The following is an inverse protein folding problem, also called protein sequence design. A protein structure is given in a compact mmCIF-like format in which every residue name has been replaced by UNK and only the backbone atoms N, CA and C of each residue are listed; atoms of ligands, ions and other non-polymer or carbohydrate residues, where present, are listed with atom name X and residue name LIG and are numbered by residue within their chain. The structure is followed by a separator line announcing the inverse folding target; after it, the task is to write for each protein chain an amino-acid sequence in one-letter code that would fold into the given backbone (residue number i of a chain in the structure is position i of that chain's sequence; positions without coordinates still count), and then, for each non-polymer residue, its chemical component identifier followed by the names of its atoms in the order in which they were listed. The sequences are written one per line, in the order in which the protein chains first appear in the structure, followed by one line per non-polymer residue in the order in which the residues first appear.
data_IF_283421403396
#
_entry.id   IF_283421403396
#
_cell.length_a   1.000
_cell.length_b   1.000
_cell.length_c   1.000
_cell.angle_alpha   90.00
_cell.angle_beta   90.00
_cell.angle_gamma   90.00
#
_symmetry.space_group_name_H-M   'P 1'
#
loop_
_entity.id
_entity.type
_entity.pdbx_description
1 polymer ?
#
# COMPACT_ATOMS: atom_id res chain seq x y z
N UNK A 1 10.38 19.67 -14.59
CA UNK A 1 11.66 19.23 -13.37
C UNK A 1 11.19 19.10 -11.80
N UNK A 2 10.64 17.35 -11.36
CA UNK A 2 9.83 17.21 -10.43
C UNK A 2 10.60 17.00 -9.70
N UNK A 3 11.07 17.86 -8.74
CA UNK A 3 11.74 17.49 -7.46
C UNK A 3 11.07 16.24 -6.43
N UNK A 4 11.70 15.10 -6.31
CA UNK A 4 11.78 14.77 -5.63
C UNK A 4 11.42 15.24 -4.01
N UNK A 5 9.99 15.15 -3.58
CA UNK A 5 9.55 15.39 -2.41
C UNK A 5 10.43 15.12 -0.81
N UNK A 6 11.07 16.24 -0.55
CA UNK A 6 12.41 16.20 0.44
C UNK A 6 11.59 16.10 1.64
N UNK A 7 9.93 15.66 1.82
CA UNK A 7 9.41 15.60 3.09
C UNK A 7 9.82 14.15 3.32
N UNK A 8 10.21 13.12 2.52
CA UNK A 8 9.96 11.38 2.81
C UNK A 8 11.44 11.36 3.53
N UNK A 9 12.82 11.74 3.13
CA UNK A 9 13.60 11.48 4.17
C UNK A 9 13.16 12.10 5.48
N UNK A 10 12.94 13.06 5.78
CA UNK A 10 12.63 13.57 6.79
C UNK A 10 11.54 13.35 8.16
N UNK A 11 10.36 12.52 7.26
CA UNK A 11 9.75 11.89 8.42
C UNK A 11 10.14 10.41 8.50
N UNK A 12 10.49 10.20 7.39
CA UNK A 12 11.60 8.59 7.76
C UNK A 12 12.06 8.88 8.89
N UNK A 13 13.24 9.99 8.94
CA UNK A 13 13.97 10.28 9.63
C UNK A 13 13.45 10.33 11.27
N UNK A 14 12.05 11.19 11.62
CA UNK A 14 11.55 11.50 12.64
C UNK A 14 11.22 9.46 13.31
N UNK A 15 10.27 9.34 12.26
CA UNK A 15 10.43 7.84 12.66
C UNK A 15 10.99 6.50 13.12
N UNK A 16 12.26 6.96 12.56
CA UNK A 16 13.40 5.94 12.91
C UNK A 16 14.04 6.30 14.26
N UNK A 17 13.94 7.90 14.46
CA UNK A 17 14.48 8.67 15.22
C UNK A 17 14.06 8.09 16.59
N UNK A 18 12.07 8.26 16.45
CA UNK A 18 11.24 7.50 17.44
C UNK A 18 11.40 6.06 18.02
N UNK A 19 11.74 5.32 16.64
CA UNK A 19 11.87 3.46 17.04
C UNK A 19 12.95 3.59 17.73
N UNK A 20 14.29 4.45 18.05
CA UNK A 20 15.58 4.40 18.83
C UNK A 20 15.57 4.95 19.76
N UNK A 21 14.72 5.77 19.92
CA UNK A 21 15.11 7.34 21.15
C UNK A 21 13.64 7.58 22.16
N UNK A 22 12.57 6.87 21.38
CA UNK A 22 11.49 7.42 22.03
C UNK A 22 10.43 6.20 23.01
N UNK A 23 11.45 5.48 23.19
CA UNK A 23 10.99 4.42 24.38
C UNK A 23 10.03 3.11 23.87
N UNK A 24 9.77 2.45 24.87
CA UNK A 24 8.98 1.22 24.29
C UNK A 24 7.87 1.14 23.53
N UNK A 25 6.80 1.92 23.65
CA UNK A 25 5.70 2.08 22.86
C UNK A 25 6.23 2.64 20.76
N UNK A 26 7.46 2.96 20.99
CA UNK A 26 8.10 3.14 19.41
C UNK A 26 9.04 2.06 18.91
N UNK A 27 9.64 1.10 19.97
CA UNK A 27 10.69 0.37 19.40
C UNK A 27 10.22 -0.73 18.65
N UNK A 28 8.77 -0.92 18.97
CA UNK A 28 8.52 -1.87 17.81
C UNK A 28 8.39 -1.79 16.33
N UNK A 29 8.07 -0.19 16.19
CA UNK A 29 7.55 0.44 14.73
C UNK A 29 8.51 0.00 13.33
N UNK A 30 7.79 -0.61 12.60
CA UNK A 30 8.17 -1.40 10.95
C UNK A 30 7.60 -0.63 9.99
N UNK A 31 9.02 0.17 8.92
CA UNK A 31 8.72 0.78 8.14
C UNK A 31 9.06 -0.21 6.83
N UNK A 32 8.11 0.15 5.78
CA UNK A 32 7.92 -0.65 4.64
C UNK A 32 8.13 1.10 3.70
N UNK A 33 9.69 0.78 2.51
CA UNK A 33 9.65 1.84 1.75
C UNK A 33 9.28 1.46 0.46
N UNK A 34 8.68 2.08 -0.16
CA UNK A 34 8.23 1.54 -1.81
C UNK A 34 9.03 2.69 -2.85
N UNK A 35 9.68 1.93 -3.39
CA UNK A 35 10.26 3.03 -4.58
C UNK A 35 9.81 2.59 -5.96
N UNK A 36 9.14 3.60 -7.03
CA UNK A 36 9.40 3.42 -8.02
C UNK A 36 9.84 2.55 -8.89
N UNK A 37 11.57 3.07 -9.36
CA UNK A 37 12.11 1.92 -9.55
C UNK A 37 13.20 1.92 -9.04
N UNK A 38 14.50 0.41 -9.59
CA UNK A 38 15.56 0.16 -8.98
C UNK A 38 16.51 1.21 -9.37
N UNK A 39 16.95 2.23 -8.40
CA UNK A 39 17.83 3.56 -9.01
C UNK A 39 18.36 3.73 -7.65
N UNK A 40 19.82 4.14 -7.28
CA UNK A 40 21.00 4.67 -6.27
C UNK A 40 20.54 4.54 -4.79
N UNK A 41 18.78 4.84 -4.44
CA UNK A 41 18.78 4.92 -3.15
C UNK A 41 19.15 3.45 -2.46
N UNK A 42 19.03 2.51 -3.42
CA UNK A 42 19.27 1.60 -2.57
C UNK A 42 20.09 1.18 -1.51
N UNK A 43 21.71 2.03 -1.64
CA UNK A 43 22.67 1.56 -1.23
C UNK A 43 23.34 2.55 -0.07
N UNK A 44 21.90 3.53 -0.04
CA UNK A 44 21.90 5.10 0.47
C UNK A 44 20.93 4.72 1.74
N UNK A 45 19.96 3.81 1.46
CA UNK A 45 18.85 3.41 2.67
C UNK A 45 19.06 1.57 3.02
N UNK A 46 19.85 0.91 2.25
CA UNK A 46 20.26 -0.52 2.99
C UNK A 46 21.20 -0.18 4.50
N UNK A 47 21.73 0.93 4.20
CA UNK A 47 22.44 1.35 6.18
C UNK A 47 21.38 1.45 7.04
N UNK A 48 20.06 2.04 6.10
CA UNK A 48 18.61 1.71 7.46
C UNK A 48 18.75 0.38 7.47
N UNK A 49 19.00 -0.55 9.13
CA UNK A 49 19.06 -1.31 9.61
C UNK A 49 17.24 -1.39 9.68
N UNK A 50 16.53 -2.49 9.26
CA UNK A 50 15.30 -2.89 9.30
C UNK A 50 14.12 -1.79 8.72
N UNK A 51 14.72 -1.41 7.44
CA UNK A 51 13.67 -0.99 6.58
C UNK A 51 13.88 -1.57 5.41
N UNK A 52 12.99 -2.54 5.01
CA UNK A 52 12.63 -3.17 3.77
C UNK A 52 12.20 -2.49 2.28
N UNK A 53 13.38 -2.13 1.21
CA UNK A 53 13.11 -1.32 0.13
C UNK A 53 12.97 -2.07 -0.65
N UNK A 54 11.75 -2.52 -1.46
CA UNK A 54 11.07 -2.44 -2.52
C UNK A 54 10.52 -2.01 -3.44
N UNK A 55 11.14 -2.33 -4.41
CA UNK A 55 10.64 -1.51 -6.34
C UNK A 55 9.95 -2.38 -6.49
N UNK A 56 8.51 -1.67 -6.85
CA UNK A 56 7.05 -1.98 -7.73
C UNK A 56 7.49 -1.63 -9.52
N UNK A 57 8.55 -1.05 -9.62
CA UNK A 57 8.62 -1.10 -11.13
C UNK A 57 7.30 0.17 -11.87
N UNK A 58 6.68 0.47 -11.46
CA UNK A 58 5.23 1.45 -11.53
C UNK A 58 4.31 0.63 -11.74
N UNK A 59 4.48 -0.54 -11.56
CA UNK A 59 3.25 -1.43 -12.07
C UNK A 59 2.82 -1.96 -10.92
N UNK A 60 1.54 -1.43 -10.41
CA UNK A 60 0.18 -2.30 -9.54
C UNK A 60 0.05 -2.86 -9.39
N UNK A 61 0.14 -4.43 -9.99
CA UNK A 61 0.47 -5.24 -9.61
C UNK A 61 1.29 -5.64 -8.51
N UNK A 62 2.70 -5.28 -8.90
CA UNK A 62 4.03 -5.34 -8.44
C UNK A 62 4.30 -4.95 -6.80
N UNK A 63 3.04 -3.48 -6.75
CA UNK A 63 3.23 -2.72 -5.34
C UNK A 63 1.94 -3.52 -4.25
N UNK A 64 1.04 -4.68 -5.34
CA UNK A 64 0.49 -5.51 -4.16
C UNK A 64 1.15 -6.88 -3.57
N UNK A 65 1.83 -7.16 -4.57
CA UNK A 65 2.62 -8.66 -4.25
C UNK A 65 3.95 -8.04 -3.22
N UNK A 66 4.55 -6.91 -3.01
CA UNK A 66 5.32 -5.96 -2.34
C UNK A 66 4.74 -6.03 -1.04
N UNK A 67 3.75 -5.11 -1.08
CA UNK A 67 3.28 -4.68 0.48
C UNK A 67 2.44 -6.06 1.09
N UNK A 68 2.21 -7.11 0.19
CA UNK A 68 1.75 -8.49 1.14
C UNK A 68 2.96 -9.19 1.14
N UNK A 69 3.97 -8.99 0.57
CA UNK A 69 5.13 -9.65 1.10
C UNK A 69 5.74 -9.43 2.23
N UNK A 70 5.81 -8.23 2.15
CA UNK A 70 6.03 -7.43 3.73
C UNK A 70 5.59 -7.90 4.56
N UNK A 71 4.17 -7.34 4.55
CA UNK A 71 3.35 -8.25 5.82
C UNK A 71 3.76 -9.84 6.34
N UNK A 72 4.14 -10.46 5.61
CA UNK A 72 4.32 -11.88 5.66
C UNK A 72 5.95 -12.03 6.56
N UNK A 73 6.40 -11.36 5.58
CA UNK A 73 7.96 -11.08 6.13
C UNK A 73 8.64 -10.46 6.74
N UNK A 74 7.69 -9.30 7.72
CA UNK A 74 8.37 -8.37 8.60
C UNK A 74 7.28 -8.48 9.81
N UNK A 75 5.80 -8.59 9.38
CA UNK A 75 5.00 -8.33 10.48
C UNK A 75 4.54 -9.77 10.51
N UNK A 76 5.44 -10.84 10.20
CA UNK A 76 4.96 -12.68 10.40
C UNK A 76 3.50 -12.46 10.19
N UNK A 77 2.67 -12.18 9.56
CA UNK A 77 0.79 -12.85 9.24
C UNK A 77 1.14 -14.15 8.92
N UNK A 78 0.12 -14.58 8.88
CA UNK A 78 -0.09 -16.25 8.47
C UNK A 78 -1.48 -16.26 7.40
N UNK A 79 -1.65 -17.28 7.15
CA UNK A 79 -2.89 -17.57 6.34
C UNK A 79 -3.29 -16.67 5.80
N UNK A 80 -2.73 -15.43 4.51
CA UNK A 80 -2.49 -14.74 4.21
C UNK A 80 -3.07 -15.15 2.65
N UNK A 81 -3.84 -14.54 1.89
CA UNK A 81 -4.22 -14.77 0.28
C UNK A 81 -2.60 -14.41 -0.38
N UNK A 82 -2.86 -15.45 -1.37
CA UNK A 82 -1.78 -15.13 -2.68
C UNK A 82 -1.75 -13.29 -3.16
N UNK A 83 -0.66 -13.12 -3.27
CA UNK A 83 -0.85 -11.61 -3.92
C UNK A 83 -1.49 -11.71 -5.17
N UNK A 84 -1.72 -12.71 -6.13
CA UNK A 84 -2.37 -12.85 -7.36
C UNK A 84 -4.08 -12.86 -6.88
N UNK A 85 -4.44 -13.43 -5.86
CA UNK A 85 -5.95 -13.39 -4.82
C UNK A 85 -6.13 -12.27 -4.98
N UNK A 86 -5.40 -11.32 -4.12
CA UNK A 86 -5.40 -9.88 -4.22
C UNK A 86 -5.96 -9.21 -5.03
N UNK A 87 -4.62 -9.86 -6.40
CA UNK A 87 -5.22 -8.63 -7.30
C UNK A 87 -6.50 -8.96 -8.39
N UNK A 88 -6.74 -9.99 -8.63
CA UNK A 88 -8.05 -10.33 -8.83
C UNK A 88 -9.25 -9.73 -8.39
N UNK A 89 -9.20 -10.20 -7.18
CA UNK A 89 -10.69 -9.49 -6.40
C UNK A 89 -10.32 -7.98 -6.23
N UNK A 90 -9.60 -7.24 -6.73
CA UNK A 90 -8.94 -5.94 -6.96
C UNK A 90 -9.37 -5.51 -8.38
N UNK A 91 -9.21 -6.09 -9.37
CA UNK A 91 -9.56 -5.91 -10.45
C UNK A 91 -11.19 -6.10 -10.52
N UNK A 92 -11.65 -7.43 -9.73
CA UNK A 92 -13.12 -7.24 -9.88
C UNK A 92 -14.11 -6.56 -9.02
N UNK A 93 -13.34 -6.20 -8.31
CA UNK A 93 -13.69 -4.78 -7.72
C UNK A 93 -14.62 -3.48 -8.53
N UNK A 94 -12.81 -3.20 -8.61
CA UNK A 94 -13.43 -1.94 -9.67
C UNK A 94 -14.06 -2.04 -11.02
N UNK A 95 -14.38 -3.35 -11.67
CA UNK A 95 -15.17 -3.51 -12.47
C UNK A 95 -16.69 -3.41 -11.80
N UNK A 96 -16.66 -3.84 -11.04
CA UNK A 96 -18.66 -3.99 -10.43
C UNK A 96 -18.64 -2.33 -9.98
N UNK A 97 -17.59 -1.95 -9.25
CA UNK A 97 -17.62 -0.49 -8.64
C UNK A 97 -17.54 0.33 -9.71
N UNK A 98 -17.00 0.25 -11.13
CA UNK A 98 -17.41 1.47 -12.15
C UNK A 98 -18.82 1.19 -12.70
N UNK A 99 -19.46 -0.23 -12.72
CA UNK A 99 -20.57 -0.57 -13.63
C UNK A 99 -21.45 -0.28 -12.00
N UNK A 100 -21.76 -0.22 -11.03
CA UNK A 100 -22.34 0.59 -9.96
C UNK A 100 -22.18 2.41 -9.76
N UNK A 101 -21.28 2.71 -10.27
CA UNK A 101 -21.02 3.88 -9.66
C UNK A 101 -21.93 4.66 -10.93
N UNK A 102 -21.50 4.05 -12.25
CA UNK A 102 -21.83 4.54 -13.71
C UNK A 102 -23.87 4.53 -13.38
N UNK A 103 -23.85 3.37 -13.05
CA UNK A 103 -25.39 3.10 -12.65
C UNK A 103 -26.28 4.02 -12.44
N UNK A 104 -25.52 4.33 -11.00
CA UNK A 104 -26.40 5.61 -10.10
C UNK A 104 -25.77 7.11 -10.32
N UNK A 105 -25.09 7.08 -11.80
CA UNK A 105 -25.45 8.44 -12.61
C UNK A 105 -24.04 9.36 -12.00
N UNK A 106 -23.13 8.87 -11.61
CA UNK A 106 -21.77 9.07 -11.45
C UNK A 106 -21.11 9.28 -12.96
N UNK A 107 -19.89 10.28 -13.28
CA UNK A 107 -19.57 10.78 -13.79
C UNK A 107 -18.12 10.38 -13.80
N UNK A 108 -17.25 10.25 -14.91
CA UNK A 108 -15.74 9.90 -14.75
C UNK A 108 -14.96 10.64 -13.74
N UNK A 109 -15.29 11.82 -13.63
CA UNK A 109 -14.37 12.49 -12.47
C UNK A 109 -15.25 12.46 -11.34
N UNK A 110 -16.23 11.94 -10.99
CA UNK A 110 -16.63 11.51 -9.88
C UNK A 110 -16.20 10.10 -9.44
N UNK A 111 -15.90 9.48 -10.08
CA UNK A 111 -15.41 8.30 -9.85
C UNK A 111 -14.13 8.63 -9.40
N UNK A 112 -12.87 9.18 -10.22
CA UNK A 112 -11.23 9.08 -10.30
C UNK A 112 -11.66 10.23 -9.09
N UNK A 113 -12.22 11.32 -8.57
CA UNK A 113 -12.14 12.17 -7.84
C UNK A 113 -12.58 11.65 -6.40
N UNK A 114 -13.36 10.23 -6.32
CA UNK A 114 -13.84 9.77 -5.22
C UNK A 114 -13.27 9.75 -3.67
N UNK A 115 -14.06 10.57 -2.54
CA UNK A 115 -13.20 10.54 -1.29
C UNK A 115 -12.58 9.16 -1.17
N UNK A 116 -11.95 9.07 -0.53
CA UNK A 116 -11.14 7.94 0.22
C UNK A 116 -11.78 7.15 1.16
N UNK A 117 -12.99 7.97 1.87
CA UNK A 117 -13.48 7.34 2.98
C UNK A 117 -14.76 6.56 2.06
N UNK A 118 -15.41 7.17 1.38
CA UNK A 118 -16.01 6.26 0.32
C UNK A 118 -15.96 5.26 -0.37
N UNK A 119 -14.74 5.64 -1.23
CA UNK A 119 -13.55 4.11 -1.93
C UNK A 119 -13.72 2.96 -0.54
N UNK A 120 -12.65 3.42 0.13
CA UNK A 120 -12.65 2.68 1.65
C UNK A 120 -14.23 2.17 2.16
N UNK A 121 -15.30 2.38 1.92
CA UNK A 121 -16.32 2.23 2.04
C UNK A 121 -17.14 0.64 1.59
N UNK A 122 -17.21 1.70 0.19
CA UNK A 122 -17.55 0.12 -1.05
C UNK A 122 -16.39 -0.76 -1.23
N UNK A 123 -14.76 -0.96 -1.13
CA UNK A 123 -14.45 -1.91 -0.90
C UNK A 123 -14.85 -3.18 0.44
N UNK A 124 -14.91 -2.53 0.92
CA UNK A 124 -15.05 -3.16 2.77
C UNK A 124 -16.88 -3.95 2.36
N UNK A 125 -17.91 -3.40 1.63
CA UNK A 125 -18.76 -3.65 1.45
C UNK A 125 -18.83 -4.84 0.48
N UNK A 126 -18.18 -4.36 -0.61
CA UNK A 126 -18.03 -5.41 -1.84
C UNK A 126 -16.58 -7.07 -1.49
N UNK A 127 -15.96 -6.84 -0.35
CA UNK A 127 -15.55 -7.64 0.30
C UNK A 127 -16.32 -8.63 1.10
N UNK A 128 -17.29 -8.12 1.72
CA UNK A 128 -18.14 -8.70 2.81
C UNK A 128 -19.34 -9.63 1.66
N UNK A 129 -19.75 -9.25 0.73
CA UNK A 129 -20.70 -10.08 -0.54
C UNK A 129 -19.66 -10.75 -1.13
N UNK A 130 -18.29 -10.96 -1.42
CA UNK A 130 -18.11 -11.40 -2.57
C UNK A 130 -16.72 -12.38 -1.85
N UNK A 131 -16.12 -11.76 -0.99
CA UNK A 131 -14.88 -12.79 -0.24
C UNK A 131 -15.29 -13.46 0.73
N UNK A 132 -15.57 -12.75 2.07
CA UNK A 132 -16.17 -13.15 3.31
C UNK A 132 -17.33 -14.22 3.20
N UNK A 133 -18.08 -14.47 2.24
CA UNK A 133 -19.27 -14.89 1.46
C UNK A 133 -18.88 -16.67 1.46
N UNK A 134 -17.07 -16.48 0.92
CA UNK A 134 -17.12 -17.95 0.21
C UNK A 134 -16.49 -19.13 0.99
#
# INVERSE_FOLDING_TARGET
MNLPATNMPFELGIDYGSRKFAGSHFSEKKFLVLERGRFDYSKALSDFAGADIKSHNDEPKDIVRVVRHWFVETVGLTNVSAASVVWSDFIDFMADFDADRRSNGFEDNDIYDMPIPEFTMAIKDWLQENVAAA
#
